data_IF_383070561792
#
_entry.id   IF_383070561792
#
_cell.length_a   1.000
_cell.length_b   1.000
_cell.length_c   1.000
_cell.angle_alpha   90.00
_cell.angle_beta   90.00
_cell.angle_gamma   90.00
#
_symmetry.space_group_name_H-M   'P 1'
#
loop_
_entity.id
_entity.type
_entity.pdbx_description
1 polymer ?
#
# COMPACT_ATOMS: atom_id res chain seq x y z
N UNK A 1 -7.04 41.77 45.55
CA UNK A 1 -7.36 42.55 44.60
C UNK A 1 -5.99 42.09 43.27
N UNK A 2 -6.56 41.23 42.70
CA UNK A 2 -4.89 40.43 41.85
C UNK A 2 -5.15 41.31 40.28
N UNK A 3 -4.36 41.63 40.25
CA UNK A 3 -3.78 42.80 38.90
C UNK A 3 -3.98 41.51 37.63
N UNK A 4 -5.22 41.44 36.85
CA UNK A 4 -4.94 40.49 35.38
C UNK A 4 -3.69 41.40 34.03
N UNK A 5 -2.81 41.32 33.88
CA UNK A 5 -2.24 41.47 33.14
C UNK A 5 -2.77 41.15 31.55
N UNK A 6 -2.99 42.19 30.76
CA UNK A 6 -3.22 41.55 28.92
C UNK A 6 -2.38 41.03 28.41
N UNK A 7 -2.89 39.81 27.68
CA UNK A 7 -2.09 38.66 26.80
C UNK A 7 -2.13 39.76 25.38
N UNK A 8 -0.99 40.24 25.25
CA UNK A 8 -1.18 41.03 23.66
C UNK A 8 -0.93 39.81 22.55
N UNK A 9 -1.80 39.79 21.69
CA UNK A 9 -1.86 38.98 20.68
C UNK A 9 -0.96 39.18 19.60
N UNK A 10 0.23 38.22 18.90
CA UNK A 10 0.76 38.25 18.25
C UNK A 10 0.26 38.31 16.65
N UNK A 11 0.86 39.18 16.17
CA UNK A 11 0.01 39.42 14.11
C UNK A 11 0.04 38.55 13.82
N UNK A 12 -1.18 37.81 13.31
CA UNK A 12 -1.39 36.15 12.33
C UNK A 12 -0.20 36.88 10.64
N UNK A 13 0.70 36.31 10.71
CA UNK A 13 1.28 36.46 9.34
C UNK A 13 0.05 36.19 8.00
N UNK A 14 -0.09 37.29 6.94
CA UNK A 14 -0.62 36.67 6.14
C UNK A 14 -0.18 35.61 5.48
N UNK A 15 -1.38 35.08 4.91
CA UNK A 15 -1.44 34.07 4.53
C UNK A 15 -0.87 33.61 2.77
N UNK A 16 -0.50 34.65 2.41
CA UNK A 16 0.67 34.94 1.66
C UNK A 16 1.49 34.69 1.22
N UNK A 17 2.03 34.89 2.41
CA UNK A 17 3.50 34.94 3.22
C UNK A 17 3.78 33.69 3.06
N UNK A 18 2.68 32.69 3.96
CA UNK A 18 2.95 31.63 4.74
C UNK A 18 3.50 30.90 2.86
N UNK A 19 1.84 31.10 2.11
CA UNK A 19 2.01 30.48 1.23
C UNK A 19 3.43 30.30 -0.15
N UNK A 20 3.89 31.84 -0.11
CA UNK A 20 4.96 32.33 -0.28
C UNK A 20 6.62 31.59 0.12
N UNK A 21 6.74 31.45 1.42
CA UNK A 21 7.85 30.66 2.38
C UNK A 21 7.55 29.40 1.42
N UNK A 22 6.44 28.37 2.08
CA UNK A 22 6.04 27.39 2.06
C UNK A 22 6.79 26.65 0.34
N UNK A 23 6.61 27.67 -0.83
CA UNK A 23 6.96 27.46 -2.16
C UNK A 23 8.36 27.94 -2.69
N UNK A 24 9.40 28.37 -1.16
CA UNK A 24 10.59 29.03 -1.48
C UNK A 24 11.49 27.82 -0.87
N UNK A 25 10.83 26.82 -0.29
CA UNK A 25 12.07 25.39 0.50
C UNK A 25 12.87 24.95 -0.85
N UNK A 26 13.40 25.01 -0.82
CA UNK A 26 14.54 24.08 -1.92
C UNK A 26 14.13 22.91 -2.42
N UNK A 27 14.27 22.35 -3.22
CA UNK A 27 14.15 21.02 -3.56
C UNK A 27 14.20 20.00 -2.48
N UNK A 28 16.00 20.18 -2.69
CA UNK A 28 16.38 19.15 -1.15
C UNK A 28 15.68 19.72 -0.48
N UNK A 29 15.30 20.23 0.39
CA UNK A 29 14.93 20.33 1.84
C UNK A 29 13.66 19.35 1.51
N UNK A 30 12.29 19.93 0.81
CA UNK A 30 11.52 19.29 0.46
C UNK A 30 11.50 17.47 -0.17
N UNK A 31 12.58 17.23 -0.64
CA UNK A 31 12.69 15.80 -0.64
C UNK A 31 13.90 15.11 0.37
N UNK A 32 14.40 15.63 1.32
CA UNK A 32 15.04 15.31 2.52
C UNK A 32 13.66 15.37 3.61
N UNK A 33 12.98 16.20 3.33
CA UNK A 33 11.75 16.15 4.21
C UNK A 33 11.11 14.46 4.12
N UNK A 34 10.42 14.52 2.64
CA UNK A 34 9.95 13.17 2.06
C UNK A 34 10.59 12.19 2.16
N UNK A 35 11.80 12.21 1.73
CA UNK A 35 12.72 10.69 2.27
C UNK A 35 12.73 10.35 4.28
N UNK A 36 12.42 11.39 4.92
CA UNK A 36 12.24 11.96 5.92
C UNK A 36 13.92 11.73 6.93
N UNK A 37 14.66 12.29 6.52
CA UNK A 37 15.88 12.02 6.76
C UNK A 37 16.06 12.50 8.28
N UNK A 38 15.74 13.28 8.92
CA UNK A 38 15.51 13.53 10.35
C UNK A 38 14.83 12.66 11.48
N UNK A 39 13.92 11.75 10.74
CA UNK A 39 13.68 10.68 11.67
C UNK A 39 14.59 9.54 11.78
N UNK A 40 15.08 9.50 10.63
CA UNK A 40 16.24 8.15 10.86
C UNK A 40 16.75 7.78 11.88
N UNK A 41 16.65 8.62 13.31
CA UNK A 41 17.02 8.36 14.58
C UNK A 41 16.30 8.09 15.37
N UNK A 42 14.88 8.16 14.97
CA UNK A 42 13.68 7.55 16.25
C UNK A 42 13.68 6.74 16.59
N UNK A 43 14.26 5.76 17.31
CA UNK A 43 13.84 4.22 17.78
C UNK A 43 12.31 4.02 17.17
N UNK A 44 11.29 4.42 17.93
CA UNK A 44 9.72 4.45 17.32
C UNK A 44 9.92 4.35 15.50
N UNK A 45 10.50 4.65 14.99
CA UNK A 45 10.52 4.18 13.09
C UNK A 45 11.16 3.07 12.67
N UNK A 46 12.12 2.53 13.56
CA UNK A 46 12.89 1.76 12.99
C UNK A 46 11.96 0.39 14.01
N UNK A 47 10.88 0.86 15.38
CA UNK A 47 10.21 -0.39 15.36
C UNK A 47 8.85 -0.79 14.72
N UNK A 48 8.71 0.62 13.84
CA UNK A 48 7.55 0.29 12.91
C UNK A 48 8.03 0.03 11.42
N UNK A 49 8.84 -0.16 11.07
CA UNK A 49 9.39 -0.09 9.93
C UNK A 49 9.68 -2.19 10.33
N UNK A 50 10.49 -2.30 11.65
CA UNK A 50 10.69 -3.63 11.49
C UNK A 50 9.85 -4.32 11.70
N UNK A 51 8.12 -4.00 11.98
CA UNK A 51 6.60 -3.99 12.20
C UNK A 51 5.87 -4.23 10.59
N UNK A 52 6.34 -3.21 9.96
CA UNK A 52 6.13 -3.57 8.35
C UNK A 52 6.92 -4.77 7.71
N UNK A 53 8.29 -5.13 8.29
CA UNK A 53 8.81 -6.07 7.45
C UNK A 53 7.97 -7.41 7.93
N UNK A 54 8.23 -7.53 9.11
CA UNK A 54 7.21 -8.59 9.53
C UNK A 54 5.73 -9.02 9.27
N UNK A 55 4.77 -8.46 9.38
CA UNK A 55 3.56 -8.13 8.32
C UNK A 55 3.99 -8.29 7.18
N UNK A 56 4.89 -7.40 6.21
CA UNK A 56 5.20 -7.87 4.77
C UNK A 56 5.49 -9.24 4.59
N UNK A 57 6.00 -10.26 5.55
CA UNK A 57 6.70 -11.03 5.18
C UNK A 57 5.93 -12.36 5.60
N UNK A 58 5.14 -12.23 6.44
CA UNK A 58 3.86 -13.43 6.88
C UNK A 58 2.50 -12.89 6.09
N UNK A 59 2.05 -11.72 5.67
CA UNK A 59 1.36 -11.44 4.14
C UNK A 59 1.58 -12.29 3.29
N UNK A 60 2.70 -11.86 2.84
CA UNK A 60 3.18 -12.88 0.86
C UNK A 60 3.05 -13.77 1.84
N UNK A 61 4.00 -14.53 2.59
CA UNK A 61 3.81 -16.23 2.73
C UNK A 61 2.26 -16.45 3.04
N UNK A 62 1.72 -15.60 3.48
CA UNK A 62 -0.04 -16.39 3.87
C UNK A 62 -0.78 -16.42 2.60
N UNK A 63 -0.78 -15.01 2.44
CA UNK A 63 -1.69 -15.16 1.31
C UNK A 63 -1.30 -15.57 -0.10
N UNK A 64 -0.39 -15.68 -0.82
CA UNK A 64 0.11 -16.53 -1.52
C UNK A 64 0.15 -17.86 -1.84
N UNK A 65 0.53 -18.67 -0.19
CA UNK A 65 0.01 -19.92 -0.19
C UNK A 65 -1.39 -20.12 -0.67
N UNK A 66 -2.22 -19.10 0.33
CA UNK A 66 -4.11 -19.26 -0.22
C UNK A 66 -4.67 -19.58 -1.33
N UNK A 67 -3.82 -18.15 -2.05
CA UNK A 67 -3.75 -18.49 -3.24
C UNK A 67 -3.48 -19.72 -3.95
N UNK A 68 -2.55 -19.56 -3.96
CA UNK A 68 -1.64 -21.20 -4.81
C UNK A 68 -2.60 -22.41 -4.17
N UNK A 69 -2.87 -22.43 -3.64
CA UNK A 69 -3.65 -23.87 -2.74
C UNK A 69 -5.39 -23.51 -3.39
N UNK A 70 -5.88 -22.51 -3.87
CA UNK A 70 -7.01 -22.25 -3.99
C UNK A 70 -7.01 -22.49 -5.54
N UNK A 71 -6.12 -22.31 -6.44
CA UNK A 71 -6.30 -22.94 -7.53
C UNK A 71 -5.18 -24.21 -8.01
N UNK A 72 -5.10 -24.45 -7.06
CA UNK A 72 -4.10 -26.07 -7.47
C UNK A 72 -5.24 -26.87 -6.71
N UNK A 73 -6.71 -26.50 -5.84
CA UNK A 73 -7.48 -27.24 -5.81
C UNK A 73 -8.68 -27.80 -6.36
N UNK A 74 -8.62 -27.50 -8.04
CA UNK A 74 -9.26 -27.67 -8.86
C UNK A 74 -11.09 -27.68 -8.66
N UNK A 75 -11.10 -26.50 -7.34
CA UNK A 75 -12.86 -26.15 -7.47
C UNK A 75 -13.58 -25.15 -8.33
N UNK A 76 -14.84 -25.37 -8.19
CA UNK A 76 -15.89 -24.93 -9.63
C UNK A 76 -15.16 -23.66 -9.61
N UNK A 77 -15.45 -22.77 -9.24
CA UNK A 77 -15.56 -21.10 -9.40
C UNK A 77 -14.13 -20.31 -8.56
N UNK A 78 -12.69 -20.72 -9.23
CA UNK A 78 -11.44 -19.63 -8.23
C UNK A 78 -11.56 -18.75 -8.76
N UNK A 79 -12.48 -17.72 -9.50
CA UNK A 79 -12.68 -16.60 -9.66
C UNK A 79 -13.03 -15.54 -8.51
N UNK A 80 -13.96 -16.00 -7.82
CA UNK A 80 -14.75 -15.63 -6.77
C UNK A 80 -14.14 -16.15 -5.03
N UNK A 81 -13.69 -17.01 -4.93
CA UNK A 81 -12.85 -17.66 -3.96
C UNK A 81 -11.74 -16.93 -3.69
N UNK A 82 -10.37 -16.29 -5.20
CA UNK A 82 -9.57 -15.91 -4.67
C UNK A 82 -9.18 -14.34 -3.85
N UNK A 83 -10.82 -13.44 -4.64
CA UNK A 83 -10.88 -12.31 -4.28
C UNK A 83 -11.13 -12.10 -2.57
N UNK A 84 -11.98 -12.79 -2.48
CA UNK A 84 -12.77 -13.76 -1.15
C UNK A 84 -11.73 -13.70 0.04
N UNK A 85 -10.70 -14.70 -0.10
CA UNK A 85 -9.57 -15.04 0.18
C UNK A 85 -8.58 -13.82 0.99
N UNK A 86 -8.44 -13.11 -0.44
CA UNK A 86 -7.60 -11.77 -0.23
C UNK A 86 -8.10 -11.08 0.37
N UNK A 87 -9.75 -10.45 0.80
CA UNK A 87 -10.23 -9.76 1.86
C UNK A 87 -10.09 -10.26 2.57
N UNK A 88 -10.14 -11.37 3.13
CA UNK A 88 -9.96 -11.58 4.54
C UNK A 88 -8.39 -11.89 5.44
N UNK A 89 -7.79 -12.11 4.44
CA UNK A 89 -6.15 -12.05 4.98
C UNK A 89 -5.93 -11.00 5.17
N UNK A 90 -6.26 -10.37 3.95
CA UNK A 90 -5.63 -8.51 4.29
C UNK A 90 -6.70 -7.79 5.17
N UNK A 91 -7.53 -7.55 5.60
CA UNK A 91 -8.35 -7.54 6.35
C UNK A 91 -7.74 -8.07 8.28
N UNK A 92 -7.94 -9.15 8.35
CA UNK A 92 -7.12 -9.33 9.51
C UNK A 92 -5.55 -8.73 9.85
N UNK A 93 -4.81 -8.89 8.67
CA UNK A 93 -3.43 -8.07 8.71
C UNK A 93 -3.41 -6.89 8.97
N UNK A 94 -4.61 -6.11 8.43
CA UNK A 94 -4.54 -4.55 8.68
C UNK A 94 -5.39 -4.29 10.41
N UNK A 95 -5.57 -4.97 10.70
CA UNK A 95 -6.59 -4.99 12.22
C UNK A 95 -5.45 -4.87 12.99
N UNK A 96 -4.59 -5.91 11.97
CA UNK A 96 -3.49 -6.24 13.52
C UNK A 96 -2.14 -5.25 13.46
N UNK A 97 -1.74 -4.71 12.11
CA UNK A 97 -0.75 -3.81 12.16
C UNK A 97 -1.15 -2.56 11.93
N UNK A 98 -2.24 -1.49 11.86
CA UNK A 98 -2.91 -0.45 11.65
C UNK A 98 -1.99 0.22 12.81
N UNK A 99 -2.57 -0.89 14.30
CA UNK A 99 -2.42 0.47 15.27
C UNK A 99 -0.94 0.18 15.89
N UNK A 100 -0.07 -0.60 14.98
CA UNK A 100 0.77 -1.04 15.69
C UNK A 100 2.27 -0.08 14.23
N UNK A 101 2.05 -0.09 13.15
CA UNK A 101 2.96 0.72 12.29
C UNK A 101 2.35 1.79 11.67
N UNK A 102 1.32 1.66 11.27
CA UNK A 102 0.59 2.29 9.80
C UNK A 102 -0.54 1.22 8.96
N UNK A 103 -0.26 0.02 9.31
CA UNK A 103 -0.42 -1.05 8.32
C UNK A 103 -0.23 -0.75 6.96
N UNK A 104 0.86 -0.40 6.52
CA UNK A 104 1.02 -0.32 5.11
C UNK A 104 0.83 -2.03 4.59
N UNK A 105 2.24 -2.75 4.61
CA UNK A 105 2.96 -3.29 3.77
C UNK A 105 2.62 -3.62 2.26
N UNK A 106 2.82 -2.11 1.93
CA UNK A 106 2.53 -2.22 0.31
C UNK A 106 3.33 -0.78 0.26
N UNK A 107 4.08 -1.00 -0.75
CA UNK A 107 4.67 0.57 -1.27
C UNK A 107 3.99 1.54 -1.97
N UNK A 108 2.71 0.96 -2.51
CA UNK A 108 1.89 2.13 -3.21
C UNK A 108 1.15 2.94 -1.61
N UNK A 109 0.81 1.98 -1.22
CA UNK A 109 0.05 2.86 0.62
C UNK A 109 1.26 3.77 1.27
N UNK A 110 2.60 3.78 1.41
CA UNK A 110 3.53 4.05 1.69
C UNK A 110 3.40 5.21 1.05
N UNK A 111 3.77 5.21 0.04
CA UNK A 111 3.56 6.16 -1.21
C UNK A 111 2.54 7.26 -1.21
N UNK A 112 1.31 7.02 -0.94
CA UNK A 112 -0.01 7.73 -0.68
C UNK A 112 0.25 8.82 0.50
N UNK A 113 0.86 7.90 1.06
CA UNK A 113 0.77 8.07 2.83
C UNK A 113 1.64 9.07 3.51
N UNK A 114 2.64 9.30 2.05
CA UNK A 114 3.81 10.09 1.72
C UNK A 114 5.07 9.87 2.87
N UNK A 115 5.05 8.43 3.45
CA UNK A 115 5.86 7.50 4.41
C UNK A 115 6.95 7.58 3.67
N UNK A 116 7.92 6.65 4.50
CA UNK A 116 9.56 6.71 4.67
C UNK A 116 9.82 5.89 3.74
N UNK A 117 11.20 6.23 2.65
CA UNK A 117 12.01 5.26 2.37
C UNK A 117 12.28 3.88 2.73
N UNK A 118 12.00 4.15 4.00
CA UNK A 118 12.38 2.31 5.08
C UNK A 118 11.59 1.52 5.04
N UNK A 119 10.61 2.16 5.27
CA UNK A 119 9.00 0.97 4.88
C UNK A 119 8.79 0.43 3.91
N UNK A 120 9.28 1.42 2.74
CA UNK A 120 9.69 0.47 1.60
C UNK A 120 10.55 -0.25 1.35
N UNK A 121 11.39 -0.93 1.91
CA UNK A 121 13.24 -1.47 2.01
C UNK A 121 12.46 -2.12 3.08
N UNK A 122 11.74 -2.47 4.33
CA UNK A 122 10.76 -3.32 4.87
C UNK A 122 9.89 -3.97 4.40
N UNK A 123 8.82 -3.53 3.26
CA UNK A 123 8.61 -4.18 2.44
C UNK A 123 8.96 -5.34 1.65
N UNK A 124 9.63 -4.66 0.72
CA UNK A 124 10.92 -5.71 -0.08
C UNK A 124 11.68 -6.79 0.71
N UNK A 125 11.98 -6.77 2.11
CA UNK A 125 13.17 -7.76 2.82
C UNK A 125 11.91 -8.39 3.77
N UNK A 126 10.78 -7.82 3.63
CA UNK A 126 9.75 -9.09 4.20
C UNK A 126 9.29 -9.93 2.86
N UNK A 127 8.71 -8.95 1.88
CA UNK A 127 8.59 -10.31 0.71
C UNK A 127 9.75 -11.09 0.46
N UNK A 128 10.55 -10.52 0.50
CA UNK A 128 12.44 -11.67 0.31
C UNK A 128 12.01 -12.60 1.11
N UNK A 129 11.85 -12.54 2.41
CA UNK A 129 11.60 -13.32 3.38
C UNK A 129 10.43 -14.54 3.79
N UNK A 130 9.24 -13.53 3.31
CA UNK A 130 8.26 -14.67 2.98
C UNK A 130 8.49 -15.50 2.04
N UNK A 131 8.30 -15.12 0.95
CA UNK A 131 8.73 -16.16 -0.47
C UNK A 131 9.38 -16.94 -0.17
N UNK A 132 10.98 -16.83 0.48
CA UNK A 132 11.81 -17.40 0.84
C UNK A 132 11.47 -18.88 2.18
N UNK A 133 10.29 -18.24 2.69
CA UNK A 133 9.98 -19.19 3.47
C UNK A 133 8.78 -20.34 2.84
N UNK A 134 8.07 -19.79 2.04
CA UNK A 134 7.33 -20.51 1.04
C UNK A 134 8.14 -21.50 0.52
N UNK A 135 9.02 -21.37 -0.13
CA UNK A 135 9.94 -22.15 -1.13
C UNK A 135 10.28 -23.01 -0.25
N UNK A 136 10.18 -23.67 1.23
CA UNK A 136 11.11 -24.53 2.11
C UNK A 136 9.92 -24.77 2.46
N UNK A 137 8.46 -24.76 2.12
CA UNK A 137 6.98 -24.97 2.93
C UNK A 137 6.48 -26.01 1.63
N UNK A 138 6.31 -25.43 0.57
CA UNK A 138 5.94 -25.67 -0.87
C UNK A 138 6.46 -26.34 -1.69
N UNK A 139 6.13 -27.27 -2.37
CA UNK A 139 7.03 -27.71 -3.94
C UNK A 139 6.99 -27.07 -4.69
N UNK A 140 8.23 -26.77 -5.33
CA UNK A 140 8.94 -25.74 -6.62
C UNK A 140 7.76 -25.94 -7.38
N UNK A 141 7.46 -27.16 -8.18
CA UNK A 141 6.45 -27.22 -9.07
C UNK A 141 4.82 -26.43 -9.02
N UNK A 142 4.57 -27.10 -7.88
CA UNK A 142 3.23 -26.12 -7.92
C UNK A 142 3.69 -24.31 -7.68
N UNK A 143 4.39 -24.20 -7.10
CA UNK A 143 4.88 -22.96 -6.87
C UNK A 143 4.59 -22.17 -8.47
N UNK A 144 5.52 -22.76 -9.61
CA UNK A 144 5.43 -22.53 -10.60
C UNK A 144 4.34 -22.82 -11.78
N UNK A 145 3.34 -23.37 -11.68
CA UNK A 145 2.48 -23.54 -12.38
C UNK A 145 1.29 -23.07 -11.72
N UNK A 146 1.01 -22.35 -10.59
CA UNK A 146 0.39 -21.70 -10.02
C UNK A 146 0.38 -19.81 -10.20
N UNK A 147 1.29 -19.48 -11.24
CA UNK A 147 1.60 -18.17 -11.43
C UNK A 147 2.20 -17.30 -10.15
N UNK A 148 3.04 -18.22 -9.34
CA UNK A 148 3.34 -17.47 -7.84
C UNK A 148 2.21 -16.44 -7.20
N UNK A 149 0.95 -16.71 -7.27
CA UNK A 149 0.02 -15.95 -6.62
C UNK A 149 -0.15 -14.64 -7.55
N UNK A 150 -0.08 -14.13 -9.18
CA UNK A 150 -0.37 -13.01 -9.78
C UNK A 150 1.16 -12.58 -10.29
N UNK A 151 1.51 -12.73 -9.86
CA UNK A 151 3.19 -12.28 -10.13
C UNK A 151 3.36 -12.28 -11.47
N UNK A 152 3.13 -13.03 -12.63
CA UNK A 152 3.57 -13.13 -13.69
C UNK A 152 3.12 -12.25 -14.76
N UNK A 153 3.89 -11.91 -15.46
CA UNK A 153 3.83 -10.93 -16.79
C UNK A 153 3.26 -11.53 -18.27
N UNK A 154 2.42 -11.11 -18.91
CA UNK A 154 2.21 -11.55 -20.30
C UNK A 154 1.96 -10.10 -21.11
N UNK A 155 2.54 -10.21 -22.34
CA UNK A 155 2.67 -8.54 -22.77
C UNK A 155 2.93 -7.80 -21.98
N UNK A 156 3.83 -6.86 -21.92
CA UNK A 156 4.61 -5.53 -20.87
C UNK A 156 3.36 -4.18 -20.77
N UNK A 157 2.20 -4.11 -22.17
CA UNK A 157 1.76 -2.42 -22.24
C UNK A 157 0.77 -3.08 -21.92
N UNK A 158 -0.49 -4.56 -21.99
CA UNK A 158 -1.47 -4.60 -21.29
C UNK A 158 -0.98 -5.20 -19.76
N UNK A 159 -0.46 -5.72 -19.24
CA UNK A 159 0.27 -5.59 -17.95
C UNK A 159 0.08 -4.32 -17.20
N UNK A 160 0.58 -3.45 -18.25
CA UNK A 160 0.85 -1.98 -17.18
C UNK A 160 -0.31 -1.34 -17.38
N UNK A 161 -1.01 -1.01 -18.44
CA UNK A 161 -2.46 -1.04 -18.44
C UNK A 161 -3.56 -1.37 -17.20
N UNK A 162 -3.74 -2.72 -17.44
CA UNK A 162 -4.33 -3.20 -16.29
C UNK A 162 -3.85 -3.12 -14.86
N UNK A 163 -2.52 -2.84 -14.70
CA UNK A 163 -2.01 -2.52 -12.97
C UNK A 163 -2.20 -1.45 -12.55
N UNK A 164 -1.96 0.10 -13.97
CA UNK A 164 -2.27 1.44 -13.54
C UNK A 164 -4.08 1.54 -13.05
N UNK A 165 -5.22 0.79 -14.33
CA UNK A 165 -6.18 1.10 -13.95
C UNK A 165 -7.12 0.42 -12.43
N UNK A 166 -6.35 -0.57 -12.56
CA UNK A 166 -6.79 -1.56 -11.09
C UNK A 166 -6.15 -0.64 -9.88
N UNK A 167 -5.34 -0.36 -9.90
CA UNK A 167 -4.36 0.39 -8.61
C UNK A 167 -5.36 2.07 -8.57
N UNK A 168 -5.48 2.47 -9.76
CA UNK A 168 -6.26 3.78 -9.66
C UNK A 168 -7.75 3.83 -8.84
N UNK A 169 -8.39 2.20 -9.17
CA UNK A 169 -9.66 2.15 -8.43
C UNK A 169 -9.29 1.86 -7.42
N UNK A 170 -8.52 0.97 -7.01
CA UNK A 170 -7.94 0.89 -5.59
C UNK A 170 -7.98 1.84 -4.74
N UNK A 171 -7.19 2.68 -5.26
CA UNK A 171 -7.02 4.10 -4.76
C UNK A 171 -8.44 4.82 -4.39
N UNK A 172 -9.29 5.14 -5.48
CA UNK A 172 -10.15 5.84 -5.85
C UNK A 172 -11.46 5.51 -4.68
N UNK A 173 -11.52 4.23 -4.67
CA UNK A 173 -12.38 3.49 -3.60
C UNK A 173 -11.84 3.74 -2.29
N UNK A 174 -10.98 2.75 -1.94
CA UNK A 174 -10.24 2.28 -0.94
C UNK A 174 -9.93 3.68 -0.30
N UNK A 175 -8.92 4.12 -0.79
CA UNK A 175 -7.94 5.42 -0.24
C UNK A 175 -9.17 7.23 0.27
N UNK A 176 -9.92 6.88 -0.78
CA UNK A 176 -10.98 8.23 -0.80
C UNK A 176 -12.09 7.60 0.37
N UNK A 177 -12.49 6.31 0.56
CA UNK A 177 -13.86 5.88 0.96
C UNK A 177 -13.36 5.91 2.70
N UNK A 178 -11.93 4.83 2.74
CA UNK A 178 -11.38 4.84 3.93
C UNK A 178 -11.31 6.24 5.14
N UNK A 179 -10.62 7.26 4.28
CA UNK A 179 -10.27 8.27 4.85
C UNK A 179 -11.42 9.34 4.70
N UNK A 180 -12.55 8.92 4.28
CA UNK A 180 -13.83 10.12 4.53
C UNK A 180 -14.11 10.63 6.28
N UNK A 181 -13.53 11.54 6.67
CA UNK A 181 -13.78 12.12 7.64
C UNK A 181 -15.22 11.92 8.96
N UNK A 182 -16.07 11.73 7.98
CA UNK A 182 -17.85 11.18 8.78
C UNK A 182 -17.90 9.85 9.04
N UNK A 183 -17.34 9.05 7.83
CA UNK A 183 -17.44 7.28 7.93
C UNK A 183 -16.48 7.54 9.46
N UNK A 184 -15.41 7.93 8.66
CA UNK A 184 -13.95 7.16 9.53
C UNK A 184 -14.45 7.50 11.36
N UNK A 185 -14.68 9.02 11.55
CA UNK A 185 -15.30 9.13 13.24
C UNK A 185 -16.51 8.16 14.12
N UNK A 186 -17.60 7.38 13.16
CA UNK A 186 -18.40 6.58 13.62
C UNK A 186 -18.04 5.07 13.81
N UNK A 187 -17.09 5.04 12.80
CA UNK A 187 -16.94 3.63 12.50
C UNK A 187 -15.26 3.09 12.91
N UNK A 188 -14.56 4.06 12.83
CA UNK A 188 -13.38 3.85 13.49
C UNK A 188 -12.09 2.78 12.71
N UNK A 189 -11.31 2.31 12.97
CA UNK A 189 -10.20 1.54 12.59
C UNK A 189 -10.99 0.14 11.52
N UNK A 190 -12.04 -0.13 11.89
CA UNK A 190 -12.60 -1.83 10.93
C UNK A 190 -12.94 -1.36 10.01
N UNK A 191 -13.47 0.30 9.80
CA UNK A 191 -13.96 0.91 8.41
C UNK A 191 -13.08 0.64 7.48
N UNK A 192 -11.83 1.49 7.99
CA UNK A 192 -10.69 1.44 7.32
C UNK A 192 -10.20 0.31 6.88
N UNK A 193 -9.96 -0.75 7.40
CA UNK A 193 -9.80 -2.31 7.01
C UNK A 193 -10.81 -2.69 6.43
N UNK A 194 -11.86 -2.60 6.50
CA UNK A 194 -12.87 -3.33 5.94
C UNK A 194 -12.64 -2.83 4.37
N UNK A 195 -12.40 -1.67 4.29
CA UNK A 195 -12.83 -0.54 3.20
C UNK A 195 -11.46 -0.93 2.31
N UNK A 196 -10.12 -0.92 2.63
CA UNK A 196 -8.89 -0.79 2.20
C UNK A 196 -8.97 -2.51 1.69
N UNK A 197 -8.67 -3.87 2.53
CA UNK A 197 -9.37 -4.67 2.35
C UNK A 197 -10.56 -5.38 1.01
N UNK A 198 -11.68 -4.62 0.98
CA UNK A 198 -12.68 -4.98 -0.02
C UNK A 198 -11.98 -3.95 -1.25
N UNK A 199 -11.28 -3.18 -1.41
CA UNK A 199 -11.54 -2.18 -2.60
C UNK A 199 -10.25 -2.85 -3.16
N UNK A 200 -9.37 -3.58 -2.59
CA UNK A 200 -7.86 -4.04 -2.87
C UNK A 200 -8.79 -5.59 -3.57
N UNK A 201 -9.54 -6.31 -3.26
CA UNK A 201 -10.16 -7.25 -3.12
C UNK A 201 -11.03 -7.33 -4.29
N UNK A 202 -11.57 -6.16 -4.55
CA UNK A 202 -12.60 -5.94 -5.72
C UNK A 202 -11.63 -5.92 -7.28
N UNK A 203 -10.64 -4.85 -6.79
CA UNK A 203 -9.65 -4.71 -7.74
C UNK A 203 -9.09 -5.95 -8.53
N UNK A 204 -8.56 -6.67 -7.81
CA UNK A 204 -8.23 -8.29 -8.20
C UNK A 204 -9.33 -8.82 -8.81
N UNK A 205 -10.66 -8.99 -8.09
CA UNK A 205 -11.94 -9.67 -8.74
C UNK A 205 -11.85 -9.24 -10.10
N UNK A 206 -12.02 -8.01 -10.81
CA UNK A 206 -12.21 -6.96 -11.95
C UNK A 206 -10.81 -7.79 -12.72
N UNK A 207 -9.60 -7.47 -12.60
CA UNK A 207 -8.85 -8.23 -13.16
C UNK A 207 -8.76 -9.66 -13.56
N UNK A 208 -9.51 -10.64 -12.44
CA UNK A 208 -9.58 -11.96 -13.20
C UNK A 208 -10.81 -11.75 -14.30
N UNK A 209 -11.59 -10.98 -13.94
CA UNK A 209 -12.90 -11.06 -15.03
C UNK A 209 -12.35 -10.52 -16.45
N UNK A 210 -11.73 -9.26 -16.08
CA UNK A 210 -11.16 -8.56 -17.84
C UNK A 210 -10.31 -9.66 -18.41
N UNK A 211 -9.01 -10.57 -17.45
CA UNK A 211 -8.25 -11.09 -18.34
C UNK A 211 -8.53 -12.48 -18.71
N UNK A 212 -9.37 -12.89 -17.79
CA UNK A 212 -10.40 -13.99 -18.34
C UNK A 212 -9.38 -15.33 -17.50
N UNK A 213 -8.51 -15.31 -16.72
CA UNK A 213 -7.48 -16.43 -16.80
C UNK A 213 -7.30 -16.38 -15.03
N UNK A 214 -7.98 -17.40 -14.30
CA UNK A 214 -7.36 -16.88 -13.06
C UNK A 214 -5.89 -16.54 -12.79
N UNK A 215 -5.28 -17.15 -13.52
CA UNK A 215 -3.38 -17.28 -13.30
C UNK A 215 -2.71 -15.75 -14.16
N UNK A 216 -3.52 -15.33 -14.91
CA UNK A 216 -2.92 -14.25 -15.76
C UNK A 216 -2.75 -13.18 -14.95
N UNK A 217 -1.61 -13.11 -13.85
CA UNK A 217 -0.89 -11.84 -13.88
C UNK A 217 -2.29 -10.42 -13.13
N UNK A 218 -3.37 -10.90 -12.15
CA UNK A 218 -4.36 -10.46 -11.40
C UNK A 218 -3.71 -9.51 -10.98
N UNK A 219 -3.91 -7.86 -10.81
CA UNK A 219 -3.72 -7.03 -10.24
C UNK A 219 -2.74 -7.25 -8.68
N UNK A 220 -2.00 -7.82 -8.69
CA UNK A 220 -0.55 -8.10 -7.38
C UNK A 220 -1.40 -6.72 -6.67
N UNK A 221 -1.26 -5.51 -6.78
CA UNK A 221 -1.69 -4.52 -6.44
C UNK A 221 -0.74 -3.96 -5.36
N UNK A 222 0.67 -4.61 -5.57
CA UNK A 222 1.57 -4.66 -4.34
C UNK A 222 2.78 -5.05 -4.85
N UNK A 223 3.84 -3.78 -5.42
CA UNK A 223 4.59 -3.98 -5.99
C UNK A 223 5.91 -5.04 -4.96
N UNK A 224 5.99 -4.63 -3.61
CA UNK A 224 6.93 -5.85 -2.83
C UNK A 224 6.62 -6.84 -3.00
N UNK A 225 5.31 -7.58 -2.77
CA UNK A 225 4.99 -8.79 -3.23
C UNK A 225 5.51 -9.52 -4.15
N UNK A 226 5.60 -8.67 -5.24
CA UNK A 226 6.37 -9.60 -6.55
C UNK A 226 7.85 -9.14 -7.00
N UNK A 227 8.32 -8.54 -5.95
CA UNK A 227 9.62 -8.64 -5.94
C UNK A 227 10.70 -10.09 -5.39
N UNK A 228 9.89 -10.28 -4.06
CA UNK A 228 10.27 -11.61 -2.97
C UNK A 228 10.52 -12.71 -4.26
N UNK A 229 9.30 -13.46 -5.36
CA UNK A 229 9.59 -14.14 -6.26
C UNK A 229 10.12 -13.61 -7.52
N UNK A 230 10.50 -12.33 -7.67
CA UNK A 230 11.75 -11.81 -8.84
C UNK A 230 12.37 -12.15 -8.89
N UNK A 231 13.24 -11.96 -7.37
CA UNK A 231 14.46 -12.51 -7.12
C UNK A 231 15.25 -13.75 -6.95
N UNK A 232 14.06 -14.42 -6.07
CA UNK A 232 14.18 -15.63 -5.96
C UNK A 232 14.42 -16.67 -7.48
N UNK A 233 13.51 -16.68 -7.78
CA UNK A 233 12.97 -17.29 -9.11
C UNK A 233 13.39 -16.63 -10.58
N UNK A 234 14.32 -15.90 -10.45
CA UNK A 234 15.19 -15.57 -11.26
C UNK A 234 14.56 -15.04 -12.89
N UNK A 235 15.21 -15.13 -13.65
CA UNK A 235 14.88 -14.26 -15.37
C UNK A 235 13.66 -14.30 -15.95
N UNK A 236 12.98 -15.43 -15.42
CA UNK A 236 11.77 -15.65 -16.27
C UNK A 236 10.57 -14.25 -15.79
N UNK A 237 10.79 -13.72 -14.45
CA UNK A 237 10.13 -13.06 -13.37
C UNK A 237 10.34 -11.66 -13.52
N UNK A 238 12.17 -11.25 -13.69
CA UNK A 238 12.34 -10.58 -13.67
C UNK A 238 12.11 -9.72 -15.82
N UNK A 239 12.20 -10.46 -16.00
CA UNK A 239 11.57 -10.23 -17.42
C UNK A 239 10.04 -9.49 -17.75
N UNK A 240 10.06 -7.95 -17.48
CA UNK A 240 9.15 -7.41 -17.64
C UNK A 240 8.25 -6.72 -15.73
N UNK A 241 9.22 -7.23 -14.87
CA UNK A 241 8.91 -7.02 -13.35
C UNK A 241 8.80 -5.91 -13.16
N UNK A 242 9.28 -4.61 -13.78
CA UNK A 242 9.12 -3.02 -13.58
C UNK A 242 7.64 -2.92 -14.08
N UNK A 243 6.83 -3.10 -14.62
CA UNK A 243 5.50 -3.00 -14.95
C UNK A 243 4.83 -3.26 -13.54
N UNK A 244 5.20 -3.82 -12.20
CA UNK A 244 4.22 -3.74 -11.26
C UNK A 244 5.05 -2.67 -10.32
N UNK A 245 5.59 -2.18 -10.27
CA UNK A 245 6.25 -0.68 -10.28
C UNK A 245 5.60 0.77 -11.09
N UNK A 246 5.90 0.54 -12.10
CA UNK A 246 5.71 1.71 -12.83
C UNK A 246 4.48 2.21 -13.10
N UNK A 247 3.23 1.31 -13.28
CA UNK A 247 2.22 1.22 -13.76
C UNK A 247 1.10 1.81 -11.87
N UNK A 248 1.42 0.78 -11.12
CA UNK A 248 1.19 1.22 -9.72
C UNK A 248 1.42 2.50 -9.67
N UNK A 249 2.77 2.96 -9.39
CA UNK A 249 3.24 4.78 -9.58
C UNK A 249 2.57 5.59 -9.89
N UNK A 250 2.39 5.62 -11.95
CA UNK A 250 1.46 6.09 -12.16
C UNK A 250 0.03 6.65 -11.81
N UNK A 251 -0.60 5.03 -11.42
CA UNK A 251 -1.67 5.71 -10.85
C UNK A 251 -1.89 6.10 -9.15
N UNK A 252 -0.39 6.26 -8.74
CA UNK A 252 -0.82 7.05 -7.67
C UNK A 252 -0.66 8.98 -7.59
N UNK A 253 0.33 8.83 -9.12
CA UNK A 253 0.38 10.40 -9.35
C UNK A 253 -1.19 10.70 -9.83
N UNK A 254 -1.64 10.22 -11.05
CA UNK A 254 -2.96 10.59 -11.53
C UNK A 254 -3.92 10.50 -10.10
N UNK A 255 -4.05 9.84 -9.51
CA UNK A 255 -5.11 9.84 -7.87
C UNK A 255 -4.02 10.98 -7.49
N UNK A 256 -3.15 11.55 -6.87
CA UNK A 256 -2.89 12.52 -5.93
C UNK A 256 -3.41 13.90 -7.19
N UNK A 257 -2.85 14.03 -8.29
CA UNK A 257 -3.57 15.54 -9.68
C UNK A 257 -5.12 15.30 -9.08
N UNK A 258 -5.82 14.59 -8.72
CA UNK A 258 -7.50 14.46 -8.67
C UNK A 258 -7.66 14.70 -7.32
N UNK A 259 -6.82 14.42 -5.95
CA UNK A 259 -6.82 14.58 -4.65
C UNK A 259 -6.90 16.29 -4.80
N UNK A 260 -5.49 16.56 -5.57
CA UNK A 260 -5.29 17.94 -5.15
C UNK A 260 -6.29 19.32 -5.66
N UNK A 261 -6.72 18.81 -6.91
CA UNK A 261 -8.17 19.46 -7.74
C UNK A 261 -9.63 19.50 -6.89
N UNK A 262 -10.11 18.48 -6.16
CA UNK A 262 -10.75 18.13 -5.15
C UNK A 262 -10.80 18.84 -3.49
N UNK A 263 -9.41 19.17 -3.26
CA UNK A 263 -9.10 19.32 -1.90
C UNK A 263 -9.68 18.14 -0.34
N UNK A 264 -8.99 16.96 -1.33
CA UNK A 264 -9.91 15.37 -0.17
C UNK A 264 -8.46 15.96 1.05
N UNK A 265 -7.06 16.82 0.44
CA UNK A 265 -6.16 16.73 1.91
C UNK A 265 -6.40 17.19 2.68
N UNK A 266 -7.27 17.73 2.72
CA UNK A 266 -7.91 18.53 4.15
C UNK A 266 -8.78 17.04 5.22
N UNK A 267 -9.27 16.50 4.23
CA UNK A 267 -9.69 15.30 5.31
C UNK A 267 -8.83 14.22 6.02
N UNK A 268 -8.00 13.78 5.00
CA UNK A 268 -6.75 12.92 5.72
C UNK A 268 -6.09 13.22 6.56
N UNK A 269 -5.38 14.80 6.67
CA UNK A 269 -4.65 15.25 7.76
C UNK A 269 -5.57 16.05 8.78
N UNK A 270 -6.63 16.04 9.12
CA UNK A 270 -7.65 15.82 10.02
C UNK A 270 -8.80 14.75 10.67
N UNK A 271 -8.05 13.43 9.90
CA UNK A 271 -8.47 12.48 10.69
C UNK A 271 -6.79 11.73 11.44
N UNK A 272 -6.03 12.05 10.47
CA UNK A 272 -4.99 11.94 11.22
C UNK A 272 -4.44 13.17 12.63
N UNK A 273 -4.99 13.21 13.48
CA UNK A 273 -4.82 14.58 14.77
C UNK A 273 -3.06 14.35 14.69
N UNK A 274 -2.86 15.39 15.02
CA UNK A 274 -0.98 15.70 14.83
C UNK A 274 -0.55 14.40 15.89
N UNK A 275 -0.89 13.78 16.57
CA UNK A 275 -0.85 12.82 17.78
C UNK A 275 -0.10 11.02 17.20
N UNK A 276 -0.42 10.72 15.41
CA UNK A 276 0.05 9.27 15.12
C UNK A 276 1.64 9.46 14.38
N UNK A 277 2.50 10.65 14.54
CA UNK A 277 3.47 10.47 14.20
C UNK A 277 4.25 10.30 15.77
N UNK A 278 4.21 9.52 15.94
CA UNK A 278 5.20 8.32 17.42
C UNK A 278 5.22 7.09 16.93
#
# INVERSE_FOLDING_TARGET
MEKVFPHEAHPQLPRSLEKYEANNISFQTKFLAFIGAHEFYSPEMWKAAFTELLATAFLVFTLTTTIISILDSHEVEPKLLVPLAIFLVLFLFLMTTVPLSGGHMNPILTFIAALKVIYVLGHCAGSITGFYILQNVMDCQTIQSHFLGGCTVDGPATALILKFVCTFVFLFLGVTLAFDKKRCKELGIAMVCVVMAGSLALAVFVSIIVTGKVGYGGASLNPAKCLGPALLQGDRLWDGHWVFWVGPFFACIAYYDLEEEHDILWVARACFGKNLVC
#
